data_IF_714518854668
#
_entry.id   IF_714518854668
#
_cell.length_a   1.000
_cell.length_b   1.000
_cell.length_c   1.000
_cell.angle_alpha   90.00
_cell.angle_beta   90.00
_cell.angle_gamma   90.00
#
_symmetry.space_group_name_H-M   'P 1'
#
loop_
_entity.id
_entity.type
_entity.pdbx_description
1 polymer ?
#
# COMPACT_ATOMS: atom_id res chain seq x y z
N UNK A 1 6.52 15.17 -15.85
CA UNK A 1 5.73 14.15 -15.17
C UNK A 1 7.14 13.06 -15.41
N UNK A 2 7.19 12.98 -13.95
CA UNK A 2 8.19 11.76 -13.40
C UNK A 2 8.03 10.73 -13.41
N UNK A 3 8.82 9.49 -13.68
CA UNK A 3 8.52 7.91 -12.94
C UNK A 3 9.48 7.61 -11.85
N UNK A 4 8.64 7.46 -10.43
CA UNK A 4 9.19 7.80 -9.09
C UNK A 4 9.62 6.34 -8.31
N UNK A 5 10.23 5.90 -8.20
CA UNK A 5 10.21 4.91 -7.08
C UNK A 5 11.10 5.37 -5.55
N UNK A 6 10.87 4.37 -4.79
CA UNK A 6 11.34 4.20 -3.72
C UNK A 6 12.34 2.49 -3.14
N UNK A 7 13.63 2.92 -3.25
CA UNK A 7 13.99 1.62 -2.99
C UNK A 7 14.66 1.58 -1.14
N UNK A 8 14.46 0.91 -0.67
CA UNK A 8 14.80 0.55 0.68
C UNK A 8 15.69 -0.39 1.15
N UNK A 9 16.47 -0.05 2.37
CA UNK A 9 17.23 -1.13 3.01
C UNK A 9 16.05 -2.73 4.08
N UNK A 10 15.93 -3.63 3.67
CA UNK A 10 15.31 -4.57 4.70
C UNK A 10 15.84 -4.55 6.05
N UNK A 11 14.81 -3.06 7.17
CA UNK A 11 15.32 -3.31 7.95
C UNK A 11 14.51 -4.32 9.08
N UNK A 12 14.74 -4.40 10.41
CA UNK A 12 13.92 -5.47 10.98
C UNK A 12 12.38 -4.85 11.42
N UNK A 13 12.49 -3.49 11.20
CA UNK A 13 11.52 -2.80 11.42
C UNK A 13 10.05 -2.53 10.41
N UNK A 14 10.52 -2.80 9.09
CA UNK A 14 10.00 -3.25 8.05
C UNK A 14 9.45 -4.60 7.75
N UNK A 15 8.53 -4.57 8.12
CA UNK A 15 7.89 -5.93 8.21
C UNK A 15 6.51 -5.89 7.09
N UNK A 16 6.12 -5.20 6.71
CA UNK A 16 4.71 -5.05 5.82
C UNK A 16 4.93 -3.74 5.34
N UNK A 17 4.52 -3.95 4.09
CA UNK A 17 4.24 -2.55 3.22
C UNK A 17 3.91 -1.39 3.70
N UNK A 18 3.26 -1.51 4.65
CA UNK A 18 2.54 -0.46 5.24
C UNK A 18 4.13 0.19 6.43
N UNK A 19 4.44 -0.25 7.20
CA UNK A 19 5.71 0.18 8.06
C UNK A 19 6.87 0.82 6.62
N UNK A 20 7.39 0.65 5.68
CA UNK A 20 7.47 1.09 4.74
C UNK A 20 6.81 2.29 4.13
N UNK A 21 5.62 2.49 4.06
CA UNK A 21 4.83 3.51 3.08
C UNK A 21 4.55 4.66 4.27
N UNK A 22 4.87 4.17 5.62
CA UNK A 22 4.70 5.03 6.79
C UNK A 22 5.86 5.56 7.35
N UNK A 23 7.35 4.48 7.16
CA UNK A 23 8.70 5.37 7.03
C UNK A 23 8.66 6.50 5.95
N UNK A 24 8.52 6.22 5.13
CA UNK A 24 7.90 7.77 3.63
C UNK A 24 7.31 8.95 3.98
N UNK A 25 6.53 8.46 4.81
CA UNK A 25 5.18 9.32 5.10
C UNK A 25 6.04 10.15 6.23
N UNK A 26 6.20 9.90 6.97
CA UNK A 26 7.12 10.66 8.16
C UNK A 26 8.30 11.61 7.68
N UNK A 27 9.00 11.38 6.76
CA UNK A 27 9.89 12.49 5.92
C UNK A 27 9.11 13.61 4.71
N UNK A 28 8.24 13.05 4.24
CA UNK A 28 7.79 13.66 3.44
C UNK A 28 7.20 14.97 4.57
N UNK A 29 6.26 14.65 5.15
CA UNK A 29 6.20 15.71 6.68
C UNK A 29 7.22 16.54 7.02
N UNK A 30 8.66 16.81 6.84
CA UNK A 30 9.49 16.63 7.33
C UNK A 30 9.95 17.67 6.60
N UNK A 31 9.97 19.03 8.27
CA UNK A 31 9.87 20.26 7.47
C UNK A 31 10.93 21.23 7.21
N UNK A 32 12.29 20.14 6.58
CA UNK A 32 13.88 20.77 6.34
C UNK A 32 14.75 20.94 7.20
N UNK A 33 14.60 20.35 7.56
CA UNK A 33 15.87 20.10 8.61
C UNK A 33 17.36 19.20 8.57
N UNK A 34 16.73 18.23 7.16
CA UNK A 34 17.60 17.23 6.81
C UNK A 34 18.02 17.47 5.21
N UNK A 35 19.12 17.52 5.08
CA UNK A 35 19.59 17.14 3.55
C UNK A 35 19.69 16.09 3.22
N UNK A 36 18.40 15.97 2.08
CA UNK A 36 18.37 14.64 0.87
C UNK A 36 19.31 14.18 0.35
N UNK A 37 20.01 15.92 -0.31
CA UNK A 37 20.96 15.43 -1.15
C UNK A 37 22.50 14.59 -1.00
N UNK A 38 22.47 14.58 0.54
CA UNK A 38 23.64 14.13 1.09
C UNK A 38 23.82 12.78 1.52
N UNK A 39 24.94 11.80 1.39
CA UNK A 39 24.76 10.60 2.03
C UNK A 39 25.08 10.80 3.35
N UNK A 40 25.35 11.52 4.25
CA UNK A 40 25.63 11.51 5.38
C UNK A 40 24.37 10.91 6.10
N UNK A 41 24.65 9.95 7.11
CA UNK A 41 23.55 9.77 7.76
C UNK A 41 23.09 8.64 7.04
N UNK A 42 22.77 8.32 5.92
CA UNK A 42 22.70 7.17 5.48
C UNK A 42 23.16 5.88 5.82
N UNK A 43 22.54 4.62 5.69
CA UNK A 43 23.34 3.24 5.75
C UNK A 43 23.96 3.28 4.76
N UNK A 44 25.09 1.92 5.48
CA UNK A 44 26.79 1.50 4.19
C UNK A 44 25.89 1.84 3.25
N UNK A 45 24.58 0.54 3.01
CA UNK A 45 23.71 -0.50 1.98
C UNK A 45 23.14 0.85 1.37
N UNK A 46 22.96 1.66 1.81
CA UNK A 46 22.08 2.89 0.66
C UNK A 46 23.24 4.21 0.49
N UNK A 47 24.20 4.10 0.86
CA UNK A 47 25.40 4.70 0.05
C UNK A 47 26.07 3.97 -0.88
N UNK A 48 26.49 2.61 -1.12
CA UNK A 48 26.42 2.02 -1.75
C UNK A 48 25.96 1.65 -2.71
N UNK A 49 24.57 1.70 -2.83
CA UNK A 49 23.51 1.48 -4.13
C UNK A 49 23.63 2.91 -4.50
N UNK A 50 23.38 3.85 -3.80
CA UNK A 50 23.44 5.35 -4.43
C UNK A 50 24.23 5.44 -5.10
N UNK A 51 25.58 5.36 -5.20
CA UNK A 51 27.01 5.70 -5.73
C UNK A 51 26.65 4.82 -6.96
N UNK A 52 26.55 3.26 -6.72
CA UNK A 52 26.60 2.74 -8.18
C UNK A 52 25.21 3.37 -8.98
N UNK A 53 23.84 3.49 -8.33
CA UNK A 53 23.06 4.52 -9.52
C UNK A 53 23.30 5.74 -10.17
N UNK A 54 24.43 6.58 -9.24
CA UNK A 54 24.71 7.53 -9.88
C UNK A 54 25.97 7.35 -11.08
N UNK A 55 26.58 6.40 -11.30
CA UNK A 55 27.11 6.08 -12.44
C UNK A 55 26.02 6.18 -13.88
N UNK A 56 25.13 5.25 -13.90
CA UNK A 56 23.88 5.17 -14.70
C UNK A 56 23.07 6.60 -14.80
N UNK A 57 22.89 6.96 -13.54
CA UNK A 57 21.75 7.52 -13.59
C UNK A 57 22.06 8.81 -12.73
N UNK A 58 22.73 9.87 -12.96
CA UNK A 58 23.55 10.78 -12.47
C UNK A 58 22.68 11.64 -11.56
N UNK A 59 22.84 12.25 -10.27
CA UNK A 59 21.93 13.45 -9.79
C UNK A 59 21.88 14.43 -10.77
N UNK A 60 20.80 15.26 -10.19
CA UNK A 60 20.03 16.40 -11.31
C UNK A 60 20.52 17.16 -10.40
N UNK A 61 20.86 17.12 -9.04
CA UNK A 61 21.39 18.31 -8.17
C UNK A 61 22.01 17.91 -7.00
N UNK A 62 22.80 18.91 -5.92
CA UNK A 62 23.27 18.38 -5.09
C UNK A 62 24.84 18.30 -5.10
N UNK A 63 25.48 17.95 -4.12
CA UNK A 63 27.10 17.90 -4.40
C UNK A 63 27.47 16.66 -4.83
N UNK A 64 26.45 15.80 -5.37
CA UNK A 64 26.97 14.84 -6.36
C UNK A 64 26.60 15.04 -8.02
N UNK A 65 25.83 15.99 -8.20
CA UNK A 65 25.62 16.40 -9.88
C UNK A 65 26.87 16.54 -10.96
N UNK A 66 27.06 16.11 -11.54
CA UNK A 66 27.98 16.43 -12.69
C UNK A 66 27.69 17.66 -13.13
N UNK A 67 29.10 17.95 -13.18
CA UNK A 67 28.55 19.79 -13.80
C UNK A 67 27.85 19.59 -15.22
N UNK A 68 27.66 21.10 -15.27
CA UNK A 68 26.57 21.64 -16.51
C UNK A 68 27.22 21.36 -17.51
N UNK A 69 28.25 21.36 -17.88
CA UNK A 69 28.77 20.85 -19.15
C UNK A 69 28.65 19.26 -19.62
N UNK A 70 28.81 18.62 -18.65
CA UNK A 70 28.47 17.23 -18.41
C UNK A 70 26.88 16.85 -18.61
N UNK A 71 26.16 17.18 -17.95
CA UNK A 71 25.20 16.83 -17.50
C UNK A 71 24.09 17.42 -18.83
N UNK A 72 24.14 18.58 -19.52
CA UNK A 72 23.67 18.84 -20.56
C UNK A 72 24.28 18.55 -22.32
N UNK A 73 25.63 17.91 -21.92
CA UNK A 73 25.94 17.94 -22.98
C UNK A 73 25.17 16.97 -24.40
N UNK A 74 24.16 16.33 -23.84
CA UNK A 74 23.45 15.84 -24.90
C UNK A 74 21.69 15.47 -24.44
N UNK A 75 20.98 15.52 -25.18
CA UNK A 75 19.94 14.62 -24.53
C UNK A 75 19.61 13.62 -24.03
N UNK A 76 20.59 12.43 -24.31
CA UNK A 76 20.20 11.35 -23.93
C UNK A 76 20.95 11.53 -22.20
N UNK A 77 22.16 12.75 -21.96
CA UNK A 77 22.20 12.72 -20.80
C UNK A 77 21.98 13.52 -19.97
N UNK A 78 20.62 14.21 -20.44
CA UNK A 78 20.32 15.35 -20.09
C UNK A 78 18.75 14.41 -19.19
N UNK A 79 18.25 12.91 -20.15
CA UNK A 79 17.24 12.29 -19.65
C UNK A 79 17.41 11.68 -18.68
N UNK A 80 18.79 11.41 -18.57
CA UNK A 80 19.66 10.62 -17.23
C UNK A 80 19.54 10.81 -15.74
N UNK A 81 19.45 12.52 -16.05
CA UNK A 81 19.54 12.98 -14.21
C UNK A 81 18.30 12.57 -14.05
N UNK A 82 18.54 12.49 -12.54
CA UNK A 82 17.79 12.06 -12.24
C UNK A 82 17.40 12.80 -10.54
N UNK A 83 16.31 12.95 -10.25
CA UNK A 83 16.23 13.95 -8.89
C UNK A 83 15.61 12.85 -8.04
N UNK A 84 17.41 13.03 -6.69
CA UNK A 84 17.33 11.89 -5.51
C UNK A 84 17.05 12.72 -4.17
N UNK A 85 16.25 11.63 -3.24
CA UNK A 85 15.98 12.24 -2.05
C UNK A 85 16.51 11.01 -1.21
N UNK A 86 18.18 11.60 -0.05
CA UNK A 86 18.89 10.36 0.23
C UNK A 86 18.26 9.82 1.83
N UNK A 87 17.71 9.02 2.10
CA UNK A 87 17.32 8.75 3.49
C UNK A 87 18.18 7.37 4.36
N UNK A 88 17.90 7.59 5.64
CA UNK A 88 18.87 6.86 6.62
C UNK A 88 19.03 5.31 5.98
N UNK A 89 17.32 4.98 5.58
CA UNK A 89 17.48 3.71 4.99
C UNK A 89 16.75 2.98 3.79
N UNK A 90 16.96 4.43 3.08
CA UNK A 90 15.93 4.42 1.43
C UNK A 90 16.56 5.58 0.65
N UNK A 91 16.36 5.18 -0.51
CA UNK A 91 16.61 6.42 -1.65
C UNK A 91 15.17 6.25 -2.40
N UNK A 92 15.03 7.71 -2.62
CA UNK A 92 13.80 8.07 -3.87
C UNK A 92 14.16 8.57 -4.80
N UNK A 93 13.76 8.20 -5.71
CA UNK A 93 14.04 8.61 -7.36
C UNK A 93 13.20 8.75 -8.19
N UNK A 94 13.11 9.70 -8.78
CA UNK A 94 12.56 10.48 -9.86
C UNK A 94 13.23 10.74 -11.11
N UNK A 95 12.78 9.48 -12.33
CA UNK A 95 13.14 9.85 -13.50
C UNK A 95 12.26 10.18 -14.53
N UNK A 96 13.42 10.75 -15.43
CA UNK A 96 12.26 10.87 -16.68
C UNK A 96 11.19 10.01 -17.02
N UNK A 97 10.48 10.50 -17.37
CA UNK A 97 9.27 9.15 -17.84
C UNK A 97 9.84 8.02 -19.06
N UNK A 98 10.96 9.09 -20.29
CA UNK A 98 11.67 8.67 -21.00
C UNK A 98 12.17 7.34 -21.04
N UNK A 99 12.74 7.22 -20.19
CA UNK A 99 13.51 6.02 -19.77
C UNK A 99 13.09 5.11 -18.19
N UNK A 100 11.83 5.69 -17.68
CA UNK A 100 11.47 4.65 -16.98
C UNK A 100 11.38 3.39 -16.85
N UNK A 101 11.46 2.84 -18.30
CA UNK A 101 11.76 1.01 -18.67
C UNK A 101 13.32 0.62 -18.13
N UNK A 102 14.29 1.80 -18.49
CA UNK A 102 15.80 1.37 -18.41
C UNK A 102 15.75 1.50 -17.26
N UNK A 103 15.27 2.60 -16.60
CA UNK A 103 15.48 2.80 -15.04
C UNK A 103 15.36 2.05 -14.26
N UNK A 104 13.80 1.13 -14.38
CA UNK A 104 13.22 0.31 -13.67
C UNK A 104 14.01 -0.98 -13.53
N UNK A 105 14.14 -1.72 -15.24
CA UNK A 105 14.96 -2.67 -15.19
C UNK A 105 16.47 -2.47 -14.03
N UNK A 106 17.15 -1.40 -14.31
CA UNK A 106 18.52 -1.61 -13.18
C UNK A 106 18.35 -0.92 -12.41
N UNK A 107 17.73 -0.73 -11.67
CA UNK A 107 16.86 -0.40 -10.09
C UNK A 107 16.94 -2.14 -9.65
N UNK A 108 16.37 -2.65 -10.61
CA UNK A 108 15.51 -4.08 -10.09
C UNK A 108 16.82 -5.09 -10.33
N UNK A 109 17.88 -4.87 -10.83
CA UNK A 109 19.34 -5.41 -11.05
C UNK A 109 20.15 -5.12 -9.85
N UNK A 110 20.05 -3.64 -9.19
CA UNK A 110 20.57 -3.17 -7.60
C UNK A 110 19.98 -3.44 -6.79
N UNK A 111 18.53 -3.65 -6.33
CA UNK A 111 18.01 -4.46 -5.66
C UNK A 111 18.19 -5.71 -5.21
N UNK A 112 18.39 -6.33 -6.21
CA UNK A 112 18.71 -7.68 -6.37
C UNK A 112 19.96 -8.37 -5.67
N UNK A 113 21.28 -7.31 -6.34
CA UNK A 113 22.51 -7.54 -5.52
C UNK A 113 22.92 -6.81 -4.57
N UNK A 114 22.15 -6.39 -3.81
CA UNK A 114 22.24 -4.85 -2.51
C UNK A 114 21.36 -5.57 -1.53
N UNK A 115 20.13 -6.80 -2.13
CA UNK A 115 19.58 -7.56 -1.19
C UNK A 115 18.75 -6.32 -0.54
N UNK A 116 17.82 -5.14 -1.33
CA UNK A 116 17.21 -4.10 -0.91
C UNK A 116 15.72 -4.25 -1.43
N UNK A 117 14.74 -3.58 -0.75
CA UNK A 117 13.19 -3.75 -1.52
C UNK A 117 12.79 -2.53 -2.17
N UNK A 118 11.90 -2.57 -2.93
CA UNK A 118 11.30 -1.07 -4.06
C UNK A 118 9.67 -1.59 -3.48
N UNK A 119 9.36 0.12 -4.01
CA UNK A 119 8.11 0.83 -4.20
C UNK A 119 8.08 1.16 -5.37
N UNK A 120 7.30 0.70 -5.93
CA UNK A 120 6.89 1.78 -7.89
C UNK A 120 5.76 2.24 -7.14
N UNK A 121 5.63 3.78 -7.44
CA UNK A 121 4.50 4.84 -6.93
C UNK A 121 3.43 5.00 -8.44
N UNK A 122 3.94 3.97 -9.45
CA UNK A 122 3.04 4.10 -10.84
C UNK A 122 2.18 2.94 -10.70
N UNK A 123 0.92 3.41 -10.63
CA UNK A 123 0.10 2.22 -10.85
C UNK A 123 -0.63 1.93 -9.47
N UNK A 124 -0.48 0.60 -8.69
CA UNK A 124 -0.93 0.27 -7.75
C UNK A 124 -0.14 0.42 -6.54
N UNK A 125 0.99 1.33 -6.26
CA UNK A 125 1.89 1.28 -5.24
C UNK A 125 2.22 0.31 -4.77
N UNK A 126 2.60 -0.41 -5.47
CA UNK A 126 3.36 -1.77 -5.10
C UNK A 126 4.71 -1.91 -5.11
N UNK A 127 4.76 -2.70 -3.41
CA UNK A 127 6.03 -3.08 -2.65
C UNK A 127 6.57 -4.26 -2.88
N UNK A 128 7.61 -4.23 -3.94
CA UNK A 128 8.28 -5.95 -4.04
C UNK A 128 9.42 -5.59 -2.65
N UNK A 129 9.26 -6.90 -1.73
CA UNK A 129 10.88 -6.61 -0.61
C UNK A 129 10.49 -8.67 -0.33
N UNK A 130 11.02 -9.32 -0.73
CA UNK A 130 11.57 -10.69 -0.52
C UNK A 130 11.73 -10.72 1.51
N UNK A 131 10.65 -11.08 2.04
CA UNK A 131 10.47 -11.42 3.33
C UNK A 131 9.31 -10.60 3.86
N UNK A 132 9.10 -9.40 3.29
CA UNK A 132 7.93 -8.25 3.89
C UNK A 132 6.62 -8.98 3.59
N UNK A 133 5.74 -8.81 4.39
CA UNK A 133 4.17 -8.81 4.33
C UNK A 133 3.42 -7.41 2.93
N UNK A 134 2.49 -7.73 2.30
CA UNK A 134 2.24 -6.83 1.56
C UNK A 134 0.62 -6.82 1.78
N UNK A 135 0.20 -6.03 1.83
CA UNK A 135 -1.45 -5.56 2.51
C UNK A 135 -1.91 -5.86 0.99
N UNK A 136 -2.81 -6.61 0.66
CA UNK A 136 -3.79 -6.82 -0.51
C UNK A 136 -5.11 -6.63 -0.22
N UNK A 137 -6.31 -6.58 -0.67
CA UNK A 137 -7.84 -6.45 -0.51
C UNK A 137 -8.18 -6.81 -1.69
N UNK A 138 -9.27 -7.39 -1.55
CA UNK A 138 -10.41 -7.82 -2.65
C UNK A 138 -12.08 -7.05 -2.42
N UNK A 139 -12.50 -6.93 -2.83
CA UNK A 139 -14.08 -6.21 -2.97
C UNK A 139 -14.64 -7.28 -4.40
N UNK A 140 -16.09 -6.99 -4.30
CA UNK A 140 -17.07 -7.35 -5.65
C UNK A 140 -16.61 -7.28 -6.83
N UNK A 141 -15.80 -6.13 -7.20
CA UNK A 141 -15.41 -6.07 -8.50
C UNK A 141 -13.53 -5.91 -8.69
N UNK A 142 -13.08 -6.20 -7.87
CA UNK A 142 -11.59 -6.35 -7.66
C UNK A 142 -11.11 -7.10 -6.54
N UNK A 143 -10.31 -8.00 -7.48
CA UNK A 143 -9.72 -9.04 -7.16
C UNK A 143 -8.17 -9.11 -6.36
N UNK A 144 -7.38 -9.31 -5.40
CA UNK A 144 -5.84 -9.47 -5.30
C UNK A 144 -5.40 -8.20 -5.75
N UNK A 145 -5.83 -7.07 -4.85
CA UNK A 145 -5.57 -5.91 -5.26
C UNK A 145 -4.55 -5.46 -3.97
N UNK A 146 -3.23 -4.73 -4.65
CA UNK A 146 -2.11 -4.20 -3.61
C UNK A 146 -3.06 -2.69 -3.46
N UNK A 147 -3.13 -2.48 -1.82
CA UNK A 147 -3.40 -1.22 -1.28
C UNK A 147 -2.73 -1.08 -0.02
N UNK A 148 -2.81 0.13 0.36
CA UNK A 148 -2.74 0.22 1.96
C UNK A 148 -3.52 1.39 2.80
N UNK A 149 -3.79 1.43 4.19
CA UNK A 149 -4.87 1.43 4.64
C UNK A 149 -5.79 2.68 4.31
N UNK A 150 -5.11 3.61 3.81
CA UNK A 150 -6.36 4.84 3.07
C UNK A 150 -6.91 4.56 2.12
N UNK A 151 -6.67 3.54 1.33
CA UNK A 151 -7.31 2.27 0.18
C UNK A 151 -8.27 1.78 0.87
N UNK A 152 -7.95 1.30 2.08
CA UNK A 152 -9.19 0.05 2.80
C UNK A 152 -10.27 1.27 3.57
N UNK A 153 -9.44 2.55 3.98
CA UNK A 153 -10.09 3.57 4.51
C UNK A 153 -11.85 4.27 3.30
N UNK A 154 -11.29 4.14 2.52
CA UNK A 154 -11.81 4.95 1.11
C UNK A 154 -12.93 4.20 1.01
N UNK A 155 -12.65 2.32 0.70
CA UNK A 155 -13.17 1.44 0.28
C UNK A 155 -14.45 0.99 1.02
N UNK A 156 -14.41 1.29 2.73
CA UNK A 156 -15.25 1.01 4.13
C UNK A 156 -16.28 2.21 4.01
N UNK A 157 -15.55 3.30 3.74
CA UNK A 157 -16.55 4.51 3.69
C UNK A 157 -17.52 4.78 2.40
N UNK A 158 -17.29 4.13 1.65
CA UNK A 158 -18.31 4.12 0.01
C UNK A 158 -18.79 2.82 -0.44
N UNK A 159 -18.46 1.30 1.05
CA UNK A 159 -18.85 0.38 0.77
C UNK A 159 -20.41 0.66 0.74
N UNK A 160 -21.20 0.90 1.06
CA UNK A 160 -22.77 1.36 1.39
C UNK A 160 -23.57 1.95 0.07
N UNK A 161 -22.51 3.25 -0.02
CA UNK A 161 -22.70 4.00 -1.29
C UNK A 161 -23.07 3.64 -2.34
N UNK A 162 -21.97 2.45 -2.38
CA UNK A 162 -22.20 2.17 -4.27
C UNK A 162 -23.17 1.48 -4.98
N UNK A 163 -23.71 1.38 -5.89
CA UNK A 163 -24.23 1.00 -6.87
C UNK A 163 -24.65 -0.87 -7.08
N UNK A 164 -23.41 -0.76 -5.97
CA UNK A 164 -23.84 -2.08 -5.30
C UNK A 164 -24.40 -2.97 -4.84
N UNK A 165 -24.91 -4.24 -5.31
CA UNK A 165 -26.19 -4.66 -4.39
C UNK A 165 -27.84 -4.22 -5.13
N UNK A 166 -27.56 -3.87 -6.47
CA UNK A 166 -29.24 -3.91 -7.09
C UNK A 166 -29.89 -4.92 -7.77
N UNK A 167 -28.43 -5.97 -7.68
CA UNK A 167 -28.79 -6.97 -8.03
C UNK A 167 -28.40 -7.96 -6.99
N UNK A 168 -29.22 -8.83 -6.80
CA UNK A 168 -29.60 -9.39 -5.31
C UNK A 168 -28.38 -10.90 -5.52
N UNK A 169 -26.92 -10.72 -6.19
CA UNK A 169 -26.65 -11.68 -6.29
C UNK A 169 -24.77 -11.28 -5.60
N UNK A 170 -24.51 -9.80 -5.91
CA UNK A 170 -23.38 -9.26 -5.75
C UNK A 170 -23.84 -8.43 -4.37
N UNK A 171 -23.33 -8.68 -2.85
CA UNK A 171 -22.93 -7.83 -2.29
C UNK A 171 -21.50 -7.78 -2.44
N UNK A 172 -22.05 -6.53 -1.72
CA UNK A 172 -20.58 -5.37 -1.15
C UNK A 172 -19.54 -5.98 0.13
N UNK A 173 -18.85 -6.17 -0.54
CA UNK A 173 -17.61 -6.11 0.23
C UNK A 173 -16.54 -5.96 0.57
N UNK A 174 -15.49 -5.69 1.60
CA UNK A 174 -13.95 -5.55 2.13
C UNK A 174 -13.18 -6.46 2.87
N UNK A 175 -12.45 -7.48 1.98
CA UNK A 175 -11.67 -8.53 2.24
C UNK A 175 -10.35 -7.92 2.50
N UNK A 176 -9.55 -7.97 3.91
CA UNK A 176 -8.03 -7.46 3.55
C UNK A 176 -7.29 -8.95 4.26
N UNK A 177 -6.39 -8.81 4.03
CA UNK A 177 -5.25 -9.71 4.34
C UNK A 177 -2.99 -9.16 4.25
N UNK A 178 -3.09 -9.54 4.72
CA UNK A 178 -1.32 -10.10 4.46
C UNK A 178 -0.70 -11.15 3.44
N UNK A 179 0.12 -10.86 2.88
CA UNK A 179 0.83 -11.93 1.93
C UNK A 179 2.49 -11.79 1.78
N UNK A 180 3.14 -12.60 2.12
CA UNK A 180 4.70 -12.83 1.85
C UNK A 180 4.50 -12.48 0.61
N UNK A 181 5.51 -11.30 -0.28
CA UNK A 181 5.79 -11.01 -1.40
C UNK A 181 6.99 -12.55 -1.88
N UNK A 182 6.13 -13.01 -2.93
CA UNK A 182 6.90 -14.50 -3.62
C UNK A 182 6.13 -15.82 -2.91
N UNK A 183 5.60 -16.07 -1.61
CA UNK A 183 5.28 -16.92 -1.36
C UNK A 183 3.67 -16.67 -1.87
N UNK A 184 3.06 -17.80 -3.00
CA UNK A 184 1.58 -18.66 -3.44
C UNK A 184 1.07 -19.38 -2.10
N UNK A 185 1.24 -18.88 -0.78
CA UNK A 185 0.62 -19.51 0.52
C UNK A 185 -0.88 -18.83 0.57
N UNK A 186 -1.78 -19.37 0.63
CA UNK A 186 -3.21 -19.07 0.25
C UNK A 186 -3.45 -18.26 1.86
N UNK A 187 -4.19 -16.98 1.63
CA UNK A 187 -5.06 -16.00 2.61
C UNK A 187 -5.34 -17.32 4.28
N UNK A 188 -4.45 -17.28 5.06
CA UNK A 188 -4.52 -18.16 6.32
C UNK A 188 -5.84 -17.32 7.33
N UNK A 189 -4.88 -15.88 7.78
CA UNK A 189 -5.56 -15.13 8.12
C UNK A 189 -5.89 -13.80 7.66
N UNK A 190 -7.45 -13.37 7.39
CA UNK A 190 -7.83 -12.32 7.02
C UNK A 190 -8.52 -11.69 7.97
N UNK A 191 -9.36 -10.33 7.17
CA UNK A 191 -10.39 -9.81 7.88
C UNK A 191 -11.55 -9.08 6.99
N UNK A 192 -12.69 -8.64 6.57
CA UNK A 192 -14.21 -8.87 5.98
C UNK A 192 -15.07 -8.02 6.64
N UNK A 193 -15.52 -6.89 5.90
CA UNK A 193 -16.59 -6.55 6.00
C UNK A 193 -17.89 -6.53 4.81
N UNK A 194 -18.97 -6.53 4.95
CA UNK A 194 -20.63 -6.12 4.50
C UNK A 194 -21.47 -5.47 4.84
N UNK A 195 -21.33 -4.84 4.15
CA UNK A 195 -23.24 -3.71 4.86
C UNK A 195 -24.11 -5.22 5.11
N UNK A 196 -24.82 -4.71 6.03
CA UNK A 196 -26.11 -5.70 6.38
C UNK A 196 -27.36 -4.88 6.08
N UNK A 197 -28.20 -5.27 5.28
CA UNK A 197 -29.61 -4.72 4.72
C UNK A 197 -30.71 -4.37 5.46
N UNK A 198 -31.59 -4.11 5.85
CA UNK A 198 -32.79 -4.60 6.33
C UNK A 198 -33.81 -4.67 5.26
N UNK A 199 -34.12 -5.94 5.60
CA UNK A 199 -35.60 -6.30 4.56
C UNK A 199 -36.82 -5.93 5.01
N UNK A 200 -36.84 -4.76 4.05
CA UNK A 200 -38.25 -3.73 3.95
C UNK A 200 -39.46 -4.59 4.30
N UNK A 201 -40.08 -4.37 5.65
CA UNK A 201 -41.50 -5.10 5.92
C UNK A 201 -42.26 -5.06 4.63
N UNK A 202 -43.23 -6.00 4.83
CA UNK A 202 -44.30 -5.84 3.53
C UNK A 202 -45.09 -4.44 3.62
N UNK A 203 -45.59 -4.08 4.81
CA UNK A 203 -46.02 -2.40 4.92
C UNK A 203 -45.09 -1.65 4.15
N UNK A 204 -43.96 -1.28 4.07
CA UNK A 204 -43.23 -0.24 4.25
C UNK A 204 -42.71 -0.88 2.60
N UNK A 205 -42.80 -2.05 1.95
CA UNK A 205 -42.79 -2.20 0.38
C UNK A 205 -43.94 -1.90 -0.33
N UNK A 206 -45.36 -1.23 0.39
CA UNK A 206 -46.49 -0.71 -0.50
C UNK A 206 -46.39 0.94 -0.39
N UNK A 207 -45.55 1.57 0.91
CA UNK A 207 -45.66 3.00 0.97
C UNK A 207 -44.31 4.02 0.29
N UNK A 208 -43.26 2.89 0.36
CA UNK A 208 -42.07 3.63 -0.26
C UNK A 208 -41.30 2.82 -1.55
N UNK A 209 -42.06 3.23 -2.90
CA UNK A 209 -41.64 2.32 -3.73
C UNK A 209 -40.40 2.78 -4.24
N UNK A 210 -39.37 3.58 -3.51
CA UNK A 210 -37.89 4.18 -3.54
C UNK A 210 -37.02 2.58 -2.90
N UNK A 211 -36.57 1.74 -4.01
CA UNK A 211 -35.90 0.78 -4.01
C UNK A 211 -34.30 0.86 -2.63
N UNK A 212 -34.38 1.74 -2.31
CA UNK A 212 -33.02 1.89 -1.55
C UNK A 212 -33.15 1.30 -0.08
N UNK A 213 -32.57 -0.08 0.07
CA UNK A 213 -32.40 -0.85 1.18
C UNK A 213 -31.48 0.04 2.09
N UNK A 214 -32.23 0.48 3.32
CA UNK A 214 -31.13 0.70 4.63
C UNK A 214 -30.61 -0.11 4.81
N UNK A 215 -29.12 0.44 5.09
CA UNK A 215 -27.94 -0.42 6.05
C UNK A 215 -28.36 -0.49 7.60
N UNK A 216 -28.54 -1.25 7.65
CA UNK A 216 -28.67 -1.38 9.44
C UNK A 216 -26.97 -2.00 9.84
N UNK A 217 -26.47 -1.29 10.13
CA UNK A 217 -24.47 -1.51 10.41
C UNK A 217 -24.40 -2.64 9.66
N UNK A 218 -23.15 -3.74 9.83
CA UNK A 218 -22.93 -4.34 8.92
C UNK A 218 -21.92 -5.69 10.29
N UNK A 219 -21.67 -6.36 9.06
CA UNK A 219 -21.11 -7.69 9.79
C UNK A 219 -19.39 -7.53 9.35
N UNK A 220 -19.06 -8.00 10.60
CA UNK A 220 -17.09 -8.10 10.60
C UNK A 220 -17.04 -9.50 10.83
N UNK A 221 -15.94 -9.41 10.20
CA UNK A 221 -15.26 -11.12 10.03
C UNK A 221 -14.19 -10.90 10.17
N UNK A 222 -13.53 -12.50 10.83
CA UNK A 222 -11.83 -12.09 10.90
C UNK A 222 -11.81 -13.82 10.68
N UNK A 223 -11.15 -14.37 10.03
CA UNK A 223 -10.31 -15.29 9.62
C UNK A 223 -9.24 -15.86 10.40
N UNK A 224 -9.11 -16.18 11.13
CA UNK A 224 -8.11 -16.69 12.35
C UNK A 224 -7.61 -18.10 12.91
N UNK A 225 -6.43 -18.48 12.48
CA UNK A 225 -5.80 -20.00 12.40
C UNK A 225 -7.30 -21.15 11.98
N UNK A 226 -7.48 -21.07 11.07
CA UNK A 226 -8.57 -21.79 10.83
C UNK A 226 -10.17 -21.89 11.06
N UNK A 227 -10.16 -20.44 11.72
CA UNK A 227 -11.34 -20.68 11.86
C UNK A 227 -12.23 -18.62 11.75
N UNK A 228 -13.30 -18.88 11.35
CA UNK A 228 -14.01 -17.80 11.23
C UNK A 228 -14.87 -16.83 12.44
N UNK A 229 -14.56 -16.31 12.83
CA UNK A 229 -15.56 -15.48 13.82
C UNK A 229 -15.94 -14.59 13.06
N UNK A 230 -17.54 -13.48 13.82
CA UNK A 230 -18.29 -12.86 12.86
C UNK A 230 -18.89 -12.05 14.41
N UNK A 231 -19.13 -10.89 14.06
CA UNK A 231 -19.89 -10.00 15.07
C UNK A 231 -20.20 -8.40 14.06
N UNK A 232 -21.67 -8.19 14.19
CA UNK A 232 -22.39 -7.30 13.71
C UNK A 232 -21.95 -5.38 14.55
N UNK A 233 -21.45 -4.82 13.78
CA UNK A 233 -20.80 -3.66 14.24
C UNK A 233 -21.96 -2.12 13.02
N UNK A 234 -22.18 -1.26 14.10
CA UNK A 234 -23.20 -0.46 14.21
C UNK A 234 -22.80 0.50 13.19
N UNK A 235 -21.65 1.19 12.63
CA UNK A 235 -21.29 1.99 11.75
C UNK A 235 -19.82 2.13 11.35
N UNK A 236 -19.31 2.93 10.68
CA UNK A 236 -18.20 2.69 9.90
C UNK A 236 -16.92 2.85 10.65
N UNK A 237 -17.30 4.05 11.62
CA UNK A 237 -16.30 4.62 12.64
C UNK A 237 -15.84 3.63 13.17
N UNK A 238 -16.54 2.47 13.78
CA UNK A 238 -16.47 0.96 14.52
C UNK A 238 -15.60 0.00 13.42
N UNK A 239 -15.49 -0.03 12.36
CA UNK A 239 -15.28 -1.12 11.39
C UNK A 239 -14.01 -0.27 11.11
N UNK A 240 -13.84 0.97 10.83
CA UNK A 240 -12.28 1.20 10.91
C UNK A 240 -11.28 1.42 11.46
N UNK A 241 -11.98 1.36 13.07
CA UNK A 241 -11.44 0.91 14.30
C UNK A 241 -10.40 -0.59 14.22
N UNK A 242 -11.36 -1.27 13.82
CA UNK A 242 -10.77 -2.51 14.02
C UNK A 242 -9.42 -2.80 13.01
N UNK A 243 -10.01 -1.95 11.43
CA UNK A 243 -9.31 -2.54 10.54
C UNK A 243 -7.78 -1.53 10.41
N UNK A 244 -7.84 -0.86 11.32
CA UNK A 244 -6.53 0.64 11.68
C UNK A 244 -6.37 -0.84 12.70
N UNK A 245 -6.67 -1.39 13.86
CA UNK A 245 -5.74 -1.87 14.52
C UNK A 245 -5.01 -3.43 14.22
N UNK A 246 -6.00 -4.19 13.14
CA UNK A 246 -5.36 -4.92 12.21
C UNK A 246 -4.16 -4.41 11.18
N UNK A 247 -4.59 -3.25 10.65
CA UNK A 247 -3.39 -3.23 9.49
C UNK A 247 -2.27 -2.56 9.84
N UNK A 248 -2.89 -1.32 10.63
CA UNK A 248 -1.59 -0.06 11.02
C UNK A 248 -0.93 -0.47 12.36
N UNK A 249 -1.41 -1.26 13.52
CA UNK A 249 -1.05 -1.11 15.06
C UNK A 249 -0.22 -2.85 14.56
N UNK A 250 -0.73 -3.51 14.11
CA UNK A 250 -0.46 -4.57 13.59
C UNK A 250 -0.67 -5.88 15.02
N UNK A 251 -1.86 -5.50 15.43
CA UNK A 251 -2.69 -5.62 16.74
C UNK A 251 -3.80 -7.14 16.32
N UNK A 252 -4.18 -8.29 16.64
CA UNK A 252 -4.73 -9.19 16.96
C UNK A 252 -6.54 -8.42 17.48
N UNK A 253 -7.21 -9.18 16.64
CA UNK A 253 -8.63 -8.83 16.90
C UNK A 253 -8.98 -9.49 17.71
N UNK A 254 -9.22 -8.70 19.11
CA UNK A 254 -10.12 -9.58 20.36
C UNK A 254 -11.16 -10.04 20.10
N UNK A 255 -11.10 -11.70 19.21
CA UNK A 255 -12.45 -12.09 18.85
C UNK A 255 -13.51 -12.86 19.92
N UNK A 256 -13.07 -12.47 21.66
CA UNK A 256 -14.07 -12.74 22.69
C UNK A 256 -15.41 -11.76 22.61
N UNK A 257 -16.86 -12.32 22.24
CA UNK A 257 -17.89 -11.65 22.33
C UNK A 257 -18.09 -12.20 20.74
N UNK A 258 -17.18 -12.39 19.99
CA UNK A 258 -17.87 -12.89 18.60
C UNK A 258 -18.63 -14.55 18.47
N UNK A 259 -19.48 -14.44 17.37
CA UNK A 259 -19.68 -15.88 17.02
C UNK A 259 -18.74 -16.75 16.24
N UNK A 260 -18.21 -17.56 16.65
CA UNK A 260 -17.83 -18.05 15.98
C UNK A 260 -18.66 -19.28 14.92
N UNK A 261 -18.05 -19.57 13.31
CA UNK A 261 -19.10 -19.94 12.05
C UNK A 261 -18.44 -21.38 12.22
N UNK A 262 -19.22 -22.31 12.06
CA UNK A 262 -18.99 -23.69 11.79
C UNK A 262 -19.49 -23.59 10.25
N UNK A 263 -18.08 -24.34 9.75
CA UNK A 263 -18.33 -24.94 7.71
C UNK A 263 -18.70 -26.33 7.77
#
# INVERSE_FOLDING_TARGET
>A
MSYDLFIFEKIKTFRTSIDVKYYLEVFIEDDGEVDYNSLDGCSPKVVEFAKEMFEKFPPLNGPYAPPDDIAFASEESERHLTDYSLYEYGVYCSFAWSVAEEALDYVLSLTEKYDMGIVDFQGEKQVFAEGIEVLKYSTESMTDKYGDFEDIQELIMTIDSSKRGKDKTDYAFVTVWFELDGDEKKKEDFIQCTPNYTAKGFLQKIFSPDKTSQVDGYSFEVMKNGNLYQKNVANKEKLLEYFKQWCVEKKDIDTRGFKKQEF
#
